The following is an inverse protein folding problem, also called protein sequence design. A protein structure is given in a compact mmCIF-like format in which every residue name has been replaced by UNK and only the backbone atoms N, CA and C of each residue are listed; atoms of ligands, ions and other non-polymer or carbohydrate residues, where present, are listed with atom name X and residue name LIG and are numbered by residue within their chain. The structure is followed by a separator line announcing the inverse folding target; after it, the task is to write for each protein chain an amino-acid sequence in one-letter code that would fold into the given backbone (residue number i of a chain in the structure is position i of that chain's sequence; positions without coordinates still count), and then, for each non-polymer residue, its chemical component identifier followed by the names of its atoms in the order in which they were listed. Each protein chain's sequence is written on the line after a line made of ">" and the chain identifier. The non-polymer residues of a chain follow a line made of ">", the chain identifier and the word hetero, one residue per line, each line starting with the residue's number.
data_IF_732189280424
#
_entry.id   IF_732189280424
#
_cell.length_a   1.000
_cell.length_b   1.000
_cell.length_c   1.000
_cell.angle_alpha   90.00
_cell.angle_beta   90.00
_cell.angle_gamma   90.00
#
_symmetry.space_group_name_H-M   'P 1'
#
loop_
_entity.id
_entity.type
_entity.pdbx_description
1 polymer ?
#
# COMPACT_ATOMS: atom_id res chain seq x y z
N UNK A 1 30.50 2.10 -17.54
CA UNK A 1 28.82 1.39 -16.99
C UNK A 1 29.31 0.93 -15.94
N UNK A 2 30.01 0.65 -14.88
CA UNK A 2 30.17 0.84 -13.34
C UNK A 2 29.61 1.66 -12.87
N UNK A 3 29.83 3.60 -13.18
CA UNK A 3 29.17 4.27 -12.43
C UNK A 3 27.66 4.53 -12.76
N UNK A 4 27.94 4.04 -13.51
CA UNK A 4 25.79 3.94 -13.93
C UNK A 4 25.06 3.09 -13.44
N UNK A 5 25.45 2.13 -13.33
CA UNK A 5 25.22 0.97 -12.22
C UNK A 5 25.08 1.37 -11.31
N UNK A 6 26.27 2.29 -10.67
CA UNK A 6 26.13 2.30 -8.77
C UNK A 6 24.71 3.24 -8.98
N UNK A 7 24.42 4.00 -9.75
CA UNK A 7 23.71 5.91 -9.53
C UNK A 7 22.03 4.83 -10.02
N UNK A 8 21.39 4.13 -10.96
CA UNK A 8 20.73 3.25 -10.83
C UNK A 8 20.34 2.59 -9.19
N UNK A 9 21.18 1.88 -8.92
CA UNK A 9 21.19 0.84 -7.82
C UNK A 9 20.88 1.76 -6.88
N UNK A 10 21.19 2.79 -6.36
CA UNK A 10 21.04 3.96 -5.48
C UNK A 10 19.60 4.53 -5.62
N UNK A 11 19.53 4.93 -6.77
CA UNK A 11 17.70 4.94 -6.96
C UNK A 11 16.70 4.26 -6.63
N UNK A 12 17.01 3.24 -7.02
CA UNK A 12 16.09 1.91 -7.29
C UNK A 12 15.35 1.89 -5.46
N UNK A 13 17.39 1.90 -4.49
CA UNK A 13 17.01 1.90 -2.98
C UNK A 13 15.99 2.73 -2.50
N UNK A 14 16.66 4.11 -2.79
CA UNK A 14 15.51 5.23 -2.45
C UNK A 14 14.12 5.26 -2.56
N UNK A 15 13.77 4.52 -3.71
CA UNK A 15 12.16 4.20 -3.74
C UNK A 15 11.97 3.50 -3.20
N UNK A 16 12.35 1.86 -3.00
CA UNK A 16 12.21 1.09 -1.82
C UNK A 16 11.74 1.47 -0.60
N UNK A 17 13.44 2.23 -0.51
CA UNK A 17 13.09 3.28 1.23
C UNK A 17 11.59 4.04 1.76
N UNK A 18 11.46 4.68 0.42
CA UNK A 18 10.10 6.12 0.46
C UNK A 18 9.02 5.20 0.31
N UNK A 19 9.03 3.52 0.02
CA UNK A 19 7.30 2.98 0.24
C UNK A 19 7.75 2.08 1.46
N UNK A 20 8.46 2.69 2.60
CA UNK A 20 8.64 2.45 3.45
C UNK A 20 8.40 0.34 4.10
N UNK A 21 9.17 -0.39 3.57
CA UNK A 21 8.73 -2.13 3.77
C UNK A 21 8.42 -2.48 5.17
N UNK A 22 9.12 -1.74 6.37
CA UNK A 22 8.72 -1.94 7.42
C UNK A 22 7.20 -1.86 8.06
N UNK A 23 6.72 -0.49 7.39
CA UNK A 23 5.22 -0.48 7.73
C UNK A 23 4.25 -1.56 6.44
N UNK A 24 4.74 -2.58 5.39
CA UNK A 24 4.00 -2.99 5.15
C UNK A 24 3.49 -4.40 6.26
N UNK A 25 3.90 -4.56 7.33
CA UNK A 25 3.42 -5.49 8.27
C UNK A 25 1.77 -5.08 8.25
N UNK A 26 1.22 -4.21 8.17
CA UNK A 26 -0.07 -4.15 8.39
C UNK A 26 -0.76 -4.41 7.95
N UNK A 27 -0.60 -4.62 6.22
CA UNK A 27 -1.11 -4.90 5.64
C UNK A 27 -1.05 -6.68 5.80
N UNK A 28 -0.69 -7.63 6.97
CA UNK A 28 -0.64 -8.48 7.06
C UNK A 28 -2.35 -8.91 7.24
N UNK A 29 -3.09 -7.58 8.10
CA UNK A 29 -4.70 -8.14 8.29
C UNK A 29 -4.90 -8.29 6.65
N UNK A 30 -4.49 -8.68 5.30
CA UNK A 30 -5.52 -9.20 4.59
C UNK A 30 -4.94 -10.84 4.45
N UNK A 31 -4.55 -11.28 5.59
CA UNK A 31 -4.18 -12.77 5.83
C UNK A 31 -5.53 -12.85 6.69
N UNK A 32 -6.22 -12.26 7.30
CA UNK A 32 -7.42 -12.66 8.35
C UNK A 32 -8.30 -13.51 7.60
N UNK A 33 -8.78 -13.08 6.53
CA UNK A 33 -9.72 -13.94 5.44
C UNK A 33 -9.19 -15.42 5.22
N UNK A 34 -7.59 -15.55 4.90
CA UNK A 34 -7.15 -17.37 5.01
C UNK A 34 -7.39 -18.04 6.54
N UNK A 35 -7.27 -17.56 7.64
CA UNK A 35 -7.01 -17.75 8.93
C UNK A 35 -8.90 -17.74 9.10
N UNK A 36 -9.42 -17.11 8.67
CA UNK A 36 -10.91 -17.37 9.10
C UNK A 36 -11.72 -18.32 8.20
N UNK A 37 -11.35 -18.29 7.13
CA UNK A 37 -11.50 -19.50 5.85
C UNK A 37 -11.48 -21.05 5.96
N UNK A 38 -10.70 -21.29 6.53
CA UNK A 38 -9.42 -22.26 7.17
C UNK A 38 -9.29 -22.78 5.87
N UNK A 39 -8.76 -21.76 5.25
CA UNK A 39 -8.44 -21.88 3.65
C UNK A 39 -6.90 -22.23 3.21
N UNK A 40 -6.30 -21.71 4.84
CA UNK A 40 -4.65 -22.16 4.95
C UNK A 40 -3.79 -23.41 4.04
N UNK A 41 -4.69 -24.31 3.86
CA UNK A 41 -4.50 -25.97 3.33
C UNK A 41 -4.49 -25.85 1.82
N UNK A 42 -5.33 -25.12 1.10
CA UNK A 42 -5.46 -24.95 -0.23
C UNK A 42 -4.00 -23.99 -0.73
N UNK A 43 -3.23 -24.70 -1.85
CA UNK A 43 -2.13 -23.26 -2.06
C UNK A 43 -2.98 -22.13 -2.91
N UNK A 44 -3.73 -22.31 -3.69
CA UNK A 44 -4.29 -21.33 -4.42
C UNK A 44 -4.64 -20.23 -3.41
N UNK A 45 -5.36 -20.94 -2.36
CA UNK A 45 -5.97 -19.38 -1.84
C UNK A 45 -4.54 -19.19 -0.83
N UNK A 46 -3.65 -19.64 -0.44
CA UNK A 46 -2.21 -19.20 0.55
C UNK A 46 -1.63 -17.77 -1.26
N UNK A 47 -1.52 -18.26 -2.46
CA UNK A 47 -1.24 -17.87 -3.59
C UNK A 47 -2.11 -16.62 -3.52
N UNK A 48 -3.10 -16.30 -3.70
CA UNK A 48 -4.24 -15.49 -4.04
C UNK A 48 -3.65 -14.62 -2.65
N UNK A 49 -4.39 -15.09 -1.16
CA UNK A 49 -3.65 -13.79 -0.28
C UNK A 49 -2.12 -13.03 -0.30
N UNK A 50 -0.80 -13.95 -0.24
CA UNK A 50 0.22 -13.48 -0.89
C UNK A 50 0.03 -12.29 -1.93
N UNK A 51 -0.45 -12.39 -3.30
CA UNK A 51 -0.58 -11.77 -4.26
C UNK A 51 -1.26 -10.15 -3.50
N UNK A 52 -2.87 -10.64 -2.90
CA UNK A 52 -3.16 -9.18 -1.86
C UNK A 52 -2.26 -8.88 -1.17
N UNK A 53 -1.78 -9.45 -0.50
CA UNK A 53 -1.04 -8.52 0.73
C UNK A 53 0.21 -8.01 -0.15
N UNK A 54 1.06 -8.28 -1.14
CA UNK A 54 2.16 -7.40 -2.06
C UNK A 54 1.41 -6.46 -2.66
N UNK A 55 -0.27 -6.68 -3.47
CA UNK A 55 -0.41 -5.43 -4.71
C UNK A 55 -0.70 -4.32 -3.34
N UNK A 56 -1.57 -4.72 -1.85
CA UNK A 56 -1.52 -4.25 -0.64
C UNK A 56 -0.35 -2.98 -0.21
N UNK A 57 0.83 -3.91 -0.52
CA UNK A 57 2.09 -3.41 0.42
C UNK A 57 2.42 -2.22 -0.84
N UNK A 58 2.41 -2.54 -2.22
CA UNK A 58 2.72 -1.88 -3.13
C UNK A 58 2.01 -0.71 -3.26
N UNK A 59 0.75 -0.63 -3.05
CA UNK A 59 -0.44 0.59 -3.22
C UNK A 59 0.28 1.89 -2.16
N UNK A 60 0.07 0.96 -0.91
CA UNK A 60 0.21 1.80 0.41
C UNK A 60 1.76 2.34 0.24
N UNK A 61 2.72 2.07 -0.20
CA UNK A 61 3.79 2.45 -0.94
C UNK A 61 3.85 3.61 -1.70
N UNK A 62 3.22 3.51 -2.60
CA UNK A 62 2.76 4.75 -3.37
C UNK A 62 2.41 5.93 -2.82
N UNK A 63 1.38 5.83 -1.72
CA UNK A 63 0.54 6.50 -1.06
C UNK A 63 1.79 7.45 -0.26
N UNK A 64 2.99 6.60 0.74
CA UNK A 64 4.07 7.04 1.50
C UNK A 64 4.73 7.97 0.49
N UNK A 65 4.88 7.83 -0.65
CA UNK A 65 5.67 8.11 -2.05
C UNK A 65 5.11 9.44 -2.37
N UNK A 66 3.81 9.80 -2.47
CA UNK A 66 3.04 10.88 -3.08
C UNK A 66 2.95 11.87 -1.17
N UNK A 67 2.83 11.26 -0.04
CA UNK A 67 2.77 12.06 1.00
C UNK A 67 4.57 12.56 1.04
N UNK A 68 5.49 11.94 1.00
CA UNK A 68 6.69 12.56 0.97
C UNK A 68 6.93 13.56 0.09
N UNK A 69 6.14 13.31 -1.26
CA UNK A 69 6.22 14.40 -2.13
C UNK A 69 5.84 15.93 -1.89
N UNK A 70 4.64 15.62 -0.95
CA UNK A 70 3.68 17.00 -1.01
C UNK A 70 4.46 17.29 0.60
N UNK A 71 4.59 16.65 1.61
CA UNK A 71 5.66 17.14 2.81
C UNK A 71 7.15 17.31 2.14
N UNK A 72 7.29 17.28 1.21
CA UNK A 72 9.05 17.54 1.04
C UNK A 72 9.59 18.70 1.67
N UNK A 73 8.82 19.72 1.40
CA UNK A 73 9.44 21.10 2.09
C UNK A 73 9.49 21.22 3.42
N UNK A 74 8.47 20.91 4.35
CA UNK A 74 8.07 20.84 5.83
C UNK A 74 8.98 19.66 6.46
N UNK A 75 9.20 18.42 5.34
CA UNK A 75 9.78 17.64 6.16
C UNK A 75 12.01 17.84 5.92
N UNK A 76 12.10 18.68 4.99
CA UNK A 76 13.74 19.31 5.07
C UNK A 76 13.92 19.68 6.28
N UNK A 77 13.01 20.13 6.81
CA UNK A 77 13.05 21.62 8.02
C UNK A 77 13.13 20.43 9.37
N UNK A 78 12.81 19.55 9.38
CA UNK A 78 12.49 18.56 10.47
C UNK A 78 13.87 17.24 10.90
N UNK A 79 14.35 17.75 12.55
CA UNK A 79 15.22 16.89 12.80
C UNK A 79 15.88 15.68 12.03
N UNK A 80 14.85 14.80 12.28
CA UNK A 80 14.86 13.47 11.94
C UNK A 80 14.31 12.74 10.09
N UNK A 81 12.56 13.93 9.64
CA UNK A 81 12.69 13.74 8.29
C UNK A 81 13.09 14.03 7.56
N UNK A 82 14.62 15.21 7.34
CA UNK A 82 15.30 15.82 6.14
C UNK A 82 15.97 14.62 5.43
N UNK A 83 15.92 13.65 6.23
CA UNK A 83 16.64 12.28 5.97
C UNK A 83 16.12 11.26 4.66
N UNK A 84 14.82 11.39 4.61
CA UNK A 84 14.00 10.96 3.72
C UNK A 84 14.67 11.35 2.31
N UNK A 85 14.29 10.15 1.51
CA UNK A 85 15.10 10.53 0.22
C UNK A 85 14.79 11.39 -0.57
N UNK A 86 13.26 11.75 -0.68
CA UNK A 86 13.09 13.00 -1.48
C UNK A 86 13.10 14.45 -0.82
N UNK A 87 13.13 14.16 0.57
CA UNK A 87 13.29 15.76 1.62
C UNK A 87 14.90 15.80 1.52
N UNK A 88 15.65 15.13 1.48
CA UNK A 88 17.37 15.36 1.22
C UNK A 88 17.66 15.34 0.08
N UNK A 89 17.06 15.10 -1.44
CA UNK A 89 17.65 15.29 -2.60
C UNK A 89 18.00 13.95 -3.24
N UNK A 90 18.06 13.07 -2.50
CA UNK A 90 18.39 11.23 -3.49
C UNK A 90 17.96 11.31 -3.90
N UNK A 91 16.07 11.50 -4.21
CA UNK A 91 15.35 10.80 -5.25
C UNK A 91 14.78 12.46 -5.28
N UNK A 92 14.84 12.52 -6.82
CA UNK A 92 13.68 14.01 -7.11
C UNK A 92 12.45 13.65 -7.29
N UNK A 93 11.68 14.65 -6.91
CA UNK A 93 9.94 14.26 -6.95
C UNK A 93 9.49 13.75 -8.11
N UNK A 94 10.39 14.17 -9.51
CA UNK A 94 9.37 14.20 -10.67
C UNK A 94 9.92 12.46 -10.60
N UNK A 95 10.59 12.17 -10.42
CA UNK A 95 11.10 10.51 -10.94
C UNK A 95 10.23 9.56 -9.37
N UNK A 96 10.18 10.05 -8.13
CA UNK A 96 9.82 9.38 -7.50
C UNK A 96 8.02 9.22 -7.86
N UNK A 97 7.33 10.41 -8.42
CA UNK A 97 5.99 10.67 -8.46
C UNK A 97 5.86 9.19 -9.84
N UNK A 98 6.94 9.30 -10.70
CA UNK A 98 6.80 8.54 -12.04
C UNK A 98 6.88 7.01 -11.67
N UNK A 99 7.80 6.80 -11.16
CA UNK A 99 7.94 5.53 -10.24
C UNK A 99 6.51 5.20 -9.70
N UNK A 100 6.02 6.04 -8.54
CA UNK A 100 4.73 5.80 -7.86
C UNK A 100 3.80 5.48 -8.97
N UNK A 101 3.54 6.48 -9.87
CA UNK A 101 2.42 6.16 -10.75
C UNK A 101 2.41 4.94 -11.62
N UNK A 102 3.70 4.32 -11.56
CA UNK A 102 3.57 3.13 -12.98
C UNK A 102 3.61 1.69 -11.76
N UNK A 103 4.13 2.03 -10.37
CA UNK A 103 3.31 1.20 -9.58
C UNK A 103 2.28 1.04 -9.53
N UNK A 104 1.48 2.14 -9.37
CA UNK A 104 -0.04 2.07 -8.77
C UNK A 104 -0.76 1.58 -10.27
N UNK A 105 -0.35 1.51 -11.42
CA UNK A 105 -0.71 1.94 -12.63
C UNK A 105 -0.44 -0.14 -12.80
N UNK A 106 0.21 -0.70 -12.47
CA UNK A 106 0.27 -2.22 -12.63
C UNK A 106 0.04 -2.42 -11.35
N UNK A 107 -0.12 -2.07 -10.24
CA UNK A 107 -0.70 -2.94 -8.89
C UNK A 107 -1.91 -2.83 -9.35
N UNK A 108 -2.72 -1.61 -10.04
CA UNK A 108 -4.05 -1.89 -9.80
C UNK A 108 -4.88 -3.32 -11.39
N UNK A 109 -4.19 -2.56 -12.23
CA UNK A 109 -4.09 -3.98 -13.48
C UNK A 109 -4.10 -5.17 -12.88
N UNK A 110 -3.29 -5.92 -12.10
CA UNK A 110 -2.73 -7.01 -11.65
C UNK A 110 -4.23 -6.96 -10.55
N UNK A 111 -4.88 -6.26 -10.23
CA UNK A 111 -5.69 -6.45 -8.91
C UNK A 111 -7.16 -6.24 -9.79
N UNK A 112 -7.46 -6.03 -10.79
CA UNK A 112 -8.33 -6.61 -11.66
C UNK A 112 -8.19 -7.45 -12.11
N UNK A 113 -7.07 -8.00 -12.57
CA UNK A 113 -7.11 -9.71 -13.68
C UNK A 113 -7.28 -10.55 -12.59
N UNK A 114 -7.04 -9.99 -11.07
CA UNK A 114 -7.30 -11.27 -10.07
C UNK A 114 -8.97 -11.22 -8.91
N UNK A 115 -9.57 -10.28 -9.07
CA UNK A 115 -10.79 -10.13 -8.85
C UNK A 115 -11.18 -8.93 -8.93
N UNK A 116 -12.46 -8.43 -9.44
CA UNK A 116 -12.83 -7.20 -9.31
C UNK A 116 -13.44 -6.38 -7.78
N UNK A 117 -14.20 -6.66 -7.63
CA UNK A 117 -14.03 -6.68 -6.10
C UNK A 117 -13.09 -6.13 -5.28
N UNK A 118 -11.96 -7.23 -5.05
CA UNK A 118 -10.85 -6.88 -4.47
C UNK A 118 -10.14 -5.51 -5.02
N UNK A 119 -10.30 -5.39 -6.33
CA UNK A 119 -9.38 -3.94 -7.18
C UNK A 119 -10.50 -3.07 -6.67
N UNK A 120 -11.58 -2.94 -6.37
CA UNK A 120 -12.37 -1.83 -5.90
C UNK A 120 -12.25 -1.08 -4.52
N UNK A 121 -12.11 -2.78 -3.91
CA UNK A 121 -11.75 -2.00 -2.42
C UNK A 121 -10.39 -1.71 -2.25
N UNK A 122 -9.22 -2.00 -3.37
CA UNK A 122 -8.19 -1.15 -3.41
C UNK A 122 -7.92 0.16 -3.86
N UNK A 123 -8.55 0.38 -4.95
CA UNK A 123 -9.02 1.75 -4.96
C UNK A 123 -9.92 2.55 -4.13
N UNK A 124 -11.01 2.57 -4.01
CA UNK A 124 -11.22 2.95 -2.71
C UNK A 124 -9.88 3.02 -1.27
N UNK A 125 -9.12 2.00 -0.85
CA UNK A 125 -8.04 2.34 -0.15
C UNK A 125 -7.18 3.15 -0.47
N UNK A 126 -6.56 3.41 -1.60
CA UNK A 126 -5.63 4.15 -2.55
C UNK A 126 -6.23 5.61 -2.59
N UNK A 127 -7.84 5.49 -2.67
CA UNK A 127 -8.25 6.98 -2.43
C UNK A 127 -8.41 8.13 -1.35
N UNK A 128 -8.68 6.80 -0.29
CA UNK A 128 -9.07 7.51 1.08
C UNK A 128 -7.30 7.75 1.69
N UNK A 129 -6.65 7.11 1.70
CA UNK A 129 -5.33 7.39 1.85
C UNK A 129 -4.76 8.65 1.57
N UNK A 130 -4.72 8.98 0.09
CA UNK A 130 -4.59 10.05 -0.68
C UNK A 130 -5.28 11.30 -0.24
N UNK A 131 -6.42 11.40 0.10
CA UNK A 131 -6.93 12.38 0.57
C UNK A 131 -7.13 12.77 2.04
N UNK A 132 -6.71 11.56 3.19
CA UNK A 132 -6.01 11.85 4.45
C UNK A 132 -4.85 12.29 3.76
N UNK A 133 -3.91 12.57 3.43
CA UNK A 133 -2.50 12.64 3.09
C UNK A 133 -2.77 14.53 2.67
N UNK A 134 -3.42 14.79 1.90
CA UNK A 134 -3.76 15.98 1.58
C UNK A 134 -4.58 16.68 2.53
N UNK A 135 -5.39 16.60 3.10
CA UNK A 135 -6.48 17.18 3.44
C UNK A 135 -6.97 17.21 5.02
N UNK A 136 -6.71 15.94 5.12
CA UNK A 136 -7.56 15.21 6.57
C UNK A 136 -6.61 15.31 7.82
N UNK A 137 -5.68 14.98 7.40
CA UNK A 137 -4.37 14.53 8.48
C UNK A 137 -4.15 15.59 9.76
N UNK A 138 -5.08 16.88 9.26
CA UNK A 138 -5.11 17.91 11.19
C UNK A 138 -6.25 18.30 11.44
N UNK A 139 -7.13 17.20 11.45
CA UNK A 139 -8.12 16.36 12.03
C UNK A 139 -8.21 15.58 12.97
N UNK A 140 -7.90 15.68 14.09
CA UNK A 140 -7.49 14.12 15.07
C UNK A 140 -8.60 13.47 14.93
N UNK A 141 -9.91 13.67 14.97
CA UNK A 141 -10.86 12.50 14.92
C UNK A 141 -11.07 11.94 13.51
N UNK A 142 -11.30 12.38 12.18
CA UNK A 142 -10.44 11.72 11.23
C UNK A 142 -9.68 11.14 11.16
N UNK A 143 -8.37 11.15 11.64
CA UNK A 143 -7.47 10.55 11.49
C UNK A 143 -7.57 9.23 11.89
N UNK A 144 -8.13 8.92 13.26
CA UNK A 144 -8.76 7.85 14.00
C UNK A 144 -9.41 6.82 12.98
N UNK A 145 -10.82 7.45 12.41
CA UNK A 145 -11.56 7.40 12.06
C UNK A 145 -10.59 6.04 10.38
N UNK A 146 -10.00 7.41 9.78
CA UNK A 146 -9.58 6.60 8.55
C UNK A 146 -8.29 5.66 8.76
N UNK A 147 -7.38 5.44 10.02
CA UNK A 147 -6.55 4.76 10.37
C UNK A 147 -7.80 3.41 10.12
N UNK A 148 -8.67 3.47 11.20
CA UNK A 148 -9.41 1.93 11.46
C UNK A 148 -9.88 1.37 10.42
N UNK A 149 -10.74 2.50 9.49
CA UNK A 149 -11.12 2.33 8.32
C UNK A 149 -9.78 1.66 7.04
N UNK A 150 -8.50 2.28 7.38
CA UNK A 150 -7.61 1.26 6.53
C UNK A 150 -7.65 0.13 6.94
N UNK A 151 -8.04 -0.82 8.36
CA UNK A 151 -7.57 -1.80 9.35
C UNK A 151 -8.68 -2.80 8.41
N UNK A 152 -10.02 -2.50 8.10
CA UNK A 152 -11.53 -2.90 7.85
C UNK A 152 -10.67 -2.82 6.06
N UNK A 153 -10.51 -1.80 5.86
CA UNK A 153 -10.34 -2.23 3.90
C UNK A 153 -9.50 -3.38 3.92
N UNK A 154 -8.05 -3.97 4.52
CA UNK A 154 -7.78 -4.86 4.84
C UNK A 154 -8.06 -6.08 4.91
N UNK A 155 -8.48 -6.62 5.79
CA UNK A 155 -9.38 -7.60 5.94
C UNK A 155 -10.75 -7.98 5.84
N UNK A 156 -11.33 -6.88 4.72
CA UNK A 156 -12.16 -7.49 4.17
C UNK A 156 -11.70 -7.99 2.43
N UNK A 157 -10.88 -6.65 2.18
CA UNK A 157 -10.39 -7.61 0.92
C UNK A 157 -10.03 -8.86 0.83
N UNK A 158 -8.98 -9.53 1.94
CA UNK A 158 -8.91 -10.87 2.36
C UNK A 158 -9.65 -11.53 1.93
N UNK A 159 -10.74 -11.43 2.87
CA UNK A 159 -12.30 -12.03 2.61
C UNK A 159 -12.54 -12.39 1.06
N UNK A 160 -12.76 -11.02 0.78
CA UNK A 160 -13.48 -11.19 -0.61
C UNK A 160 -12.15 -11.56 -2.01
N UNK A 161 -10.89 -11.96 -1.55
CA UNK A 161 -10.34 -12.21 -2.79
C UNK A 161 -9.84 -13.96 -2.90
N UNK A 162 -10.55 -14.35 -1.53
CA UNK A 162 -10.66 -15.51 -1.21
C UNK A 162 -12.57 -16.24 -2.11
N UNK A 163 -12.95 -15.20 -2.11
CA UNK A 163 -14.54 -15.61 -2.56
C UNK A 163 -15.15 -16.52 -1.34
N UNK A 164 -14.87 -16.38 0.48
CA UNK A 164 -15.13 -16.45 1.18
C UNK A 164 -16.98 -16.44 1.34
N UNK A 165 -17.73 -17.19 0.96
CA UNK A 165 -19.24 -16.87 1.07
C UNK A 165 -19.20 -16.85 2.54
N UNK A 166 -20.30 -15.60 3.24
CA UNK A 166 -20.85 -15.45 4.09
C UNK A 166 -21.21 -16.59 4.80
N UNK A 167 -20.28 -17.07 6.28
CA UNK A 167 -21.16 -17.88 7.04
C UNK A 167 -22.26 -17.53 7.63
N UNK A 168 -23.08 -17.84 6.71
CA UNK A 168 -24.32 -17.63 7.23
C UNK A 168 -25.57 -18.11 6.39
N UNK A 169 -25.82 -19.15 6.11
CA UNK A 169 -26.85 -20.18 5.98
C UNK A 169 -26.78 -21.39 6.88
N UNK A 170 -26.82 -21.16 8.07
CA UNK A 170 -26.94 -23.04 8.90
C UNK A 170 -28.14 -23.02 7.82
N UNK A 171 -27.96 -24.65 7.07
CA UNK A 171 -28.85 -25.60 6.66
C UNK A 171 -29.53 -25.84 8.10
N UNK A 172 -30.92 -25.45 7.75
CA UNK A 172 -32.30 -25.89 8.38
C UNK A 172 -32.12 -26.76 7.65
#
# INVERSE_FOLDING_TARGET
>A
KTEYNKGVLDKTAYVIASMRPKQWIKNGFVFAGLIFSKSFLKPESILRSVCAFMLFSLVSGTVYIINDIIDRKRDALHPQKRFRPIASGNLQPLEAAACALITLAISLAVAFALDIWFACILVLYFGQAVIYSVSLKNVVILDVILIATGFVLRTVSGAVVLHVRKIGRAHV
#
